data_IF_687745579335
#
_entry.id   IF_687745579335
#
_cell.length_a   1.000
_cell.length_b   1.000
_cell.length_c   1.000
_cell.angle_alpha   90.00
_cell.angle_beta   90.00
_cell.angle_gamma   90.00
#
_symmetry.space_group_name_H-M   'P 1'
#
loop_
_entity.id
_entity.type
_entity.pdbx_description
1 polymer ?
#
# COMPACT_ATOMS: atom_id res chain seq x y z
N UNK A 1 -8.66 14.26 -49.40
CA UNK A 1 -7.42 12.99 -48.61
C UNK A 1 -6.58 13.12 -47.76
N UNK A 2 -6.57 13.55 -46.87
CA UNK A 2 -5.09 13.28 -45.99
C UNK A 2 -5.35 13.16 -44.50
N UNK A 3 -4.97 12.10 -44.21
CA UNK A 3 -5.29 11.15 -42.50
C UNK A 3 -4.99 11.96 -41.55
N UNK A 4 -6.19 11.68 -40.60
CA UNK A 4 -6.30 12.28 -39.37
C UNK A 4 -4.90 11.37 -38.37
N UNK A 5 -4.25 12.05 -37.91
CA UNK A 5 -3.32 11.70 -36.81
C UNK A 5 -3.35 10.69 -35.64
N UNK A 6 -3.54 10.23 -35.92
CA UNK A 6 -3.33 8.96 -34.32
C UNK A 6 -2.24 9.48 -33.08
N UNK A 7 -2.80 10.08 -32.73
CA UNK A 7 -2.31 10.35 -31.24
C UNK A 7 -2.68 9.40 -30.20
N UNK A 8 -1.98 8.23 -30.14
CA UNK A 8 -2.51 7.41 -29.15
C UNK A 8 -2.30 8.03 -27.67
N UNK A 9 -3.29 8.69 -26.66
CA UNK A 9 -2.69 8.67 -26.00
C UNK A 9 -2.91 7.33 -25.05
N UNK A 10 -1.61 7.40 -24.52
CA UNK A 10 -1.29 6.59 -23.75
C UNK A 10 -2.34 6.63 -22.47
N UNK A 11 -3.14 6.10 -22.03
CA UNK A 11 -4.35 5.68 -20.89
C UNK A 11 -3.48 5.36 -19.89
N UNK A 12 -3.20 6.65 -18.71
CA UNK A 12 -2.31 6.23 -17.95
C UNK A 12 -3.72 6.17 -17.00
N UNK A 13 -3.84 4.93 -16.66
CA UNK A 13 -4.71 4.64 -15.44
C UNK A 13 -4.26 5.12 -14.16
N UNK A 14 -4.45 6.17 -13.92
CA UNK A 14 -4.19 6.49 -12.54
C UNK A 14 -4.66 6.21 -11.58
N UNK A 15 -3.70 5.88 -10.86
CA UNK A 15 -3.64 5.17 -9.58
C UNK A 15 -4.30 4.95 -8.63
N UNK A 16 -5.13 3.92 -8.20
CA UNK A 16 -6.26 4.28 -6.96
C UNK A 16 -5.74 3.59 -6.01
N UNK A 17 -6.38 3.75 -5.05
CA UNK A 17 -6.17 3.60 -3.42
C UNK A 17 -4.77 3.87 -3.39
N UNK A 18 -4.39 5.28 -3.63
CA UNK A 18 -2.58 5.82 -3.56
C UNK A 18 -2.71 6.85 -1.92
N UNK A 19 -2.27 6.81 -1.50
CA UNK A 19 -2.23 7.72 -0.15
C UNK A 19 -0.60 8.16 -0.17
N UNK A 20 -0.45 9.62 0.36
CA UNK A 20 0.42 10.58 0.28
C UNK A 20 1.87 9.56 1.35
N UNK A 21 3.09 10.07 0.81
CA UNK A 21 4.04 9.57 1.46
C UNK A 21 4.06 10.51 3.16
N UNK A 22 4.11 11.55 3.17
CA UNK A 22 3.16 12.02 4.32
C UNK A 22 2.14 11.37 5.20
N UNK A 23 1.39 11.03 4.81
CA UNK A 23 0.20 10.25 5.03
C UNK A 23 0.64 9.19 5.82
N UNK A 24 1.36 8.37 5.05
CA UNK A 24 1.92 6.91 5.37
C UNK A 24 3.01 6.90 6.69
N UNK A 25 3.72 8.23 6.98
CA UNK A 25 5.10 8.15 7.81
C UNK A 25 3.81 8.32 9.02
N UNK A 26 3.11 9.43 9.05
CA UNK A 26 2.19 9.29 10.39
C UNK A 26 1.26 8.67 10.80
N UNK A 27 0.64 7.54 9.92
CA UNK A 27 0.37 6.58 10.84
C UNK A 27 1.61 5.52 11.14
N UNK A 28 2.22 5.07 10.28
CA UNK A 28 3.50 3.84 10.76
C UNK A 28 4.14 4.67 12.08
N UNK A 29 3.85 5.65 11.82
CA UNK A 29 4.65 6.51 13.78
C UNK A 29 3.55 6.23 14.75
N UNK A 30 2.06 6.90 14.46
CA UNK A 30 0.95 6.55 15.46
C UNK A 30 0.98 5.24 15.77
N UNK A 31 1.20 4.10 14.65
CA UNK A 31 0.92 2.32 15.25
C UNK A 31 2.09 1.88 16.01
N UNK A 32 3.29 2.95 15.69
CA UNK A 32 4.86 2.39 16.73
C UNK A 32 4.54 2.99 17.68
N UNK A 33 3.88 4.01 18.11
CA UNK A 33 3.94 4.50 19.15
C UNK A 33 2.95 3.67 20.13
N UNK A 34 1.73 3.30 19.57
CA UNK A 34 0.81 2.61 20.40
C UNK A 34 0.72 1.24 20.38
N UNK A 35 2.08 0.83 19.44
CA UNK A 35 1.55 -0.84 19.62
C UNK A 35 1.87 -1.56 21.25
N UNK A 36 2.27 -0.80 21.84
CA UNK A 36 2.24 -1.64 23.37
C UNK A 36 1.01 -1.46 23.83
N UNK A 37 0.20 -0.38 23.57
CA UNK A 37 -1.28 -0.41 24.38
C UNK A 37 -2.52 -0.39 23.32
N UNK A 38 -2.17 -0.26 21.92
CA UNK A 38 -3.71 -0.54 20.85
C UNK A 38 -3.68 -1.85 20.83
N UNK A 39 -3.08 -2.95 20.76
CA UNK A 39 -3.24 -4.42 20.81
C UNK A 39 -3.87 -5.17 21.92
N UNK A 40 -4.21 -3.97 22.99
CA UNK A 40 -4.68 -4.70 24.25
C UNK A 40 -6.01 -4.85 23.96
N UNK A 41 -7.03 -4.21 23.09
CA UNK A 41 -8.31 -4.07 23.01
C UNK A 41 -8.89 -4.30 21.39
N UNK A 42 -8.10 -4.26 20.55
CA UNK A 42 -9.03 -4.17 19.48
C UNK A 42 -7.80 -5.74 18.68
N UNK A 43 -9.74 -6.44 18.23
CA UNK A 43 -9.39 -8.06 17.42
C UNK A 43 -8.62 -7.36 15.93
N UNK A 44 -7.91 -6.82 16.00
CA UNK A 44 -7.32 -7.07 14.23
C UNK A 44 -6.71 -8.81 14.06
N UNK A 45 -7.34 -9.06 12.66
CA UNK A 45 -7.42 -10.79 12.59
C UNK A 45 -6.73 -10.62 11.31
N UNK A 46 -7.01 -9.56 10.56
CA UNK A 46 -6.52 -9.74 8.68
C UNK A 46 -6.97 -8.40 8.56
N UNK A 47 -6.13 -8.27 7.26
CA UNK A 47 -6.86 -7.29 6.59
C UNK A 47 -7.19 -7.68 4.52
N UNK A 48 -8.30 -6.91 4.72
CA UNK A 48 -8.84 -7.27 2.97
C UNK A 48 -8.09 -6.39 2.16
N UNK A 49 -7.33 -6.57 1.36
CA UNK A 49 -6.71 -5.98 0.46
C UNK A 49 -7.64 -6.51 -1.02
N UNK A 50 -7.91 -4.61 -1.53
CA UNK A 50 -7.88 -5.27 -2.98
C UNK A 50 -7.24 -5.41 -4.24
N UNK A 51 -7.76 -6.22 -5.04
CA UNK A 51 -6.98 -6.89 -5.96
C UNK A 51 -6.41 -5.94 -7.06
N UNK A 52 -6.85 -4.84 -6.86
CA UNK A 52 -6.26 -3.57 -7.68
C UNK A 52 -5.25 -3.10 -7.10
N UNK A 53 -5.13 -2.92 -5.81
CA UNK A 53 -3.66 -2.53 -5.32
C UNK A 53 -2.68 -3.30 -5.45
N UNK A 54 -3.05 -5.08 -5.57
CA UNK A 54 -1.67 -5.67 -5.73
C UNK A 54 -1.53 -5.61 -7.07
N UNK A 55 -1.92 -5.68 -8.22
CA UNK A 55 -2.06 -5.30 -9.42
C UNK A 55 -1.07 -4.44 -9.90
N UNK A 56 -1.68 -3.11 -9.23
CA UNK A 56 -0.78 -2.20 -9.86
C UNK A 56 -0.12 -1.89 -8.74
N UNK A 57 0.49 -2.29 -7.68
CA UNK A 57 1.63 -2.41 -7.23
C UNK A 57 3.47 -3.37 -8.09
N UNK A 58 2.75 -4.96 -8.67
CA UNK A 58 3.07 -5.47 -9.53
C UNK A 58 3.60 -4.74 -10.49
N UNK A 59 2.34 -4.15 -11.18
CA UNK A 59 2.72 -3.52 -12.25
C UNK A 59 4.30 -2.43 -12.26
N UNK A 60 4.62 -1.72 -11.13
CA UNK A 60 5.70 -1.05 -11.20
C UNK A 60 7.06 -1.98 -11.59
N UNK A 61 7.36 -3.02 -11.94
CA UNK A 61 7.90 -3.43 -12.09
C UNK A 61 9.33 -3.92 -10.81
N UNK A 62 8.47 -4.19 -9.88
CA UNK A 62 8.68 -4.38 -8.14
C UNK A 62 9.76 -5.99 -8.44
N UNK A 63 10.43 -5.88 -7.35
CA UNK A 63 11.23 -7.36 -7.23
C UNK A 63 10.58 -8.09 -6.17
N UNK A 64 10.11 -6.79 -4.82
CA UNK A 64 8.98 -7.26 -4.39
C UNK A 64 8.15 -6.59 -3.39
N UNK A 65 7.11 -6.99 -2.90
CA UNK A 65 6.38 -5.90 -2.03
C UNK A 65 6.72 -5.87 -0.22
N UNK A 66 6.49 -4.75 0.08
CA UNK A 66 6.90 -4.62 1.59
C UNK A 66 5.15 -4.08 1.89
N UNK A 67 4.93 -4.82 3.18
CA UNK A 67 3.95 -4.51 3.89
C UNK A 67 4.07 -3.33 5.12
N UNK A 68 3.16 -2.39 5.61
CA UNK A 68 3.88 -1.30 6.76
C UNK A 68 2.22 -1.62 7.44
N UNK A 69 1.82 -1.64 9.17
CA UNK A 69 1.15 -1.53 9.50
C UNK A 69 0.80 0.21 9.97
N UNK A 70 -0.22 0.67 10.01
CA UNK A 70 -0.15 2.19 10.43
C UNK A 70 -1.60 2.24 11.21
N UNK A 71 -2.11 3.01 11.81
CA UNK A 71 -3.58 3.91 12.51
C UNK A 71 -3.54 4.66 11.92
N UNK A 72 -4.53 5.34 11.29
CA UNK A 72 -4.91 6.55 10.86
C UNK A 72 -5.70 6.85 11.77
N UNK A 73 -5.75 8.55 11.55
CA UNK A 73 -6.26 9.60 12.31
C UNK A 73 -7.48 8.83 13.30
N UNK A 74 -8.25 8.41 12.97
CA UNK A 74 -9.74 8.11 13.36
C UNK A 74 -9.45 6.68 14.11
N UNK A 75 -8.02 6.28 14.38
CA UNK A 75 -7.99 5.11 15.18
C UNK A 75 -8.24 3.76 14.51
N UNK A 76 -8.42 3.74 13.24
CA UNK A 76 -8.38 2.37 12.54
C UNK A 76 -7.35 2.10 11.57
N UNK A 77 -7.22 0.57 12.16
CA UNK A 77 -6.06 -0.11 11.49
C UNK A 77 -5.62 -0.21 9.85
N UNK A 78 -4.77 0.27 9.38
CA UNK A 78 -4.15 0.32 8.13
C UNK A 78 -2.82 -0.35 7.61
N UNK A 79 -3.22 -1.49 6.72
CA UNK A 79 -1.67 -1.96 5.79
C UNK A 79 -1.28 -1.38 4.46
N UNK A 80 -0.71 -0.72 4.96
CA UNK A 80 0.23 0.33 3.88
C UNK A 80 1.44 -0.84 2.82
N UNK A 81 1.21 -0.76 1.84
CA UNK A 81 1.73 -1.50 0.42
C UNK A 81 2.76 -1.28 -0.18
N UNK A 82 3.89 -0.81 -0.65
CA UNK A 82 5.04 0.01 -1.50
C UNK A 82 5.89 -1.69 -2.23
N UNK A 83 6.04 -0.99 -3.11
CA UNK A 83 7.29 -1.86 -4.21
C UNK A 83 8.72 -1.48 -3.44
N UNK A 84 9.16 -2.53 -4.18
CA UNK A 84 10.60 -2.38 -3.45
C UNK A 84 11.18 -3.30 -4.36
N UNK A 85 12.67 -2.59 -4.24
CA UNK A 85 14.20 -3.33 -5.90
C UNK A 85 15.00 -3.30 -4.96
N UNK A 86 15.52 -4.41 -5.20
CA UNK A 86 16.78 -5.24 -3.77
C UNK A 86 18.15 -4.38 -4.81
N UNK A 87 18.79 -4.00 -3.91
CA UNK A 87 20.00 -3.13 -3.81
C UNK A 87 20.90 -4.55 -4.02
N UNK A 88 22.10 -4.88 -4.52
CA UNK A 88 22.70 -5.98 -4.56
C UNK A 88 24.44 -5.33 -3.86
N UNK A 89 24.34 -4.02 -3.42
CA UNK A 89 25.29 -3.49 -2.54
C UNK A 89 24.78 -3.37 -1.28
N UNK A 90 23.81 -3.31 -0.38
CA UNK A 90 23.34 -3.00 0.67
C UNK A 90 23.04 -4.27 1.15
N UNK A 91 22.43 -5.46 0.44
CA UNK A 91 21.89 -6.57 0.24
C UNK A 91 20.49 -6.01 0.99
N UNK A 92 19.76 -5.76 0.35
CA UNK A 92 18.45 -4.90 0.84
C UNK A 92 17.49 -4.65 -0.07
N UNK A 93 16.04 -5.04 0.62
CA UNK A 93 14.86 -4.45 -0.88
C UNK A 93 14.74 -2.82 -0.47
N UNK A 94 15.04 -2.64 -1.38
CA UNK A 94 14.86 -0.45 -0.95
C UNK A 94 13.36 -0.41 -1.84
N UNK A 95 12.76 0.58 -0.90
CA UNK A 95 11.18 0.99 -0.75
C UNK A 95 11.33 1.91 -2.16
N UNK A 96 10.25 1.19 -3.19
CA UNK A 96 9.75 2.61 -4.31
C UNK A 96 9.03 3.65 -3.43
N UNK A 97 9.42 4.34 -3.31
CA UNK A 97 8.40 5.45 -2.46
C UNK A 97 8.06 6.88 -3.43
N UNK A 98 7.24 7.73 -3.52
CA UNK A 98 6.82 8.47 -4.08
C UNK A 98 7.61 9.40 -3.37
N UNK A 99 8.27 10.31 -4.60
CA UNK A 99 9.11 11.67 -4.14
C UNK A 99 10.97 11.21 -4.14
N UNK A 100 10.79 9.75 -3.19
CA UNK A 100 12.34 9.47 -2.74
C UNK A 100 13.17 8.38 -3.57
N UNK A 101 12.47 7.92 -4.15
CA UNK A 101 13.06 6.87 -4.94
C UNK A 101 12.99 7.29 -6.91
N UNK A 102 14.04 6.79 -6.98
CA UNK A 102 14.49 7.51 -8.59
C UNK A 102 13.39 6.68 -9.52
N UNK A 103 13.36 6.09 -9.17
CA UNK A 103 12.34 4.75 -10.11
C UNK A 103 10.58 5.41 -10.17
N UNK A 104 10.48 5.87 -8.87
CA UNK A 104 9.00 6.53 -8.68
C UNK A 104 8.57 5.39 -7.93
N UNK A 105 7.25 5.55 -7.06
CA UNK A 105 6.31 4.59 -6.37
C UNK A 105 5.26 4.86 -6.01
N UNK A 106 4.20 3.85 -5.55
CA UNK A 106 3.46 4.45 -4.84
C UNK A 106 3.13 3.78 -3.25
N UNK A 107 2.50 4.35 -2.86
CA UNK A 107 2.44 3.78 -1.52
C UNK A 107 0.60 3.44 -1.80
N UNK A 108 0.28 2.04 -1.55
CA UNK A 108 -1.46 1.77 -1.77
C UNK A 108 -2.00 1.46 -0.31
N UNK A 109 -3.04 1.94 0.21
CA UNK A 109 -3.94 1.72 1.01
C UNK A 109 -5.32 1.99 0.72
N UNK A 110 -6.16 0.77 0.76
CA UNK A 110 -7.68 0.69 0.79
C UNK A 110 -8.13 -0.50 1.36
N UNK A 111 -7.04 -0.87 2.56
CA UNK A 111 -7.00 -2.62 3.15
C UNK A 111 -7.81 -1.41 4.55
N UNK A 112 -9.14 -2.60 4.84
CA UNK A 112 -10.02 -2.43 5.64
C UNK A 112 -9.81 -3.93 6.83
N UNK A 113 -9.59 -3.05 8.03
CA UNK A 113 -9.32 -4.10 8.98
C UNK A 113 -10.66 -5.10 9.26
N UNK A 114 -10.52 -6.44 9.81
CA UNK A 114 -11.22 -7.49 9.83
C UNK A 114 -11.08 -7.88 11.21
N UNK A 115 -12.19 -7.80 12.16
CA UNK A 115 -13.63 -7.64 12.13
C UNK A 115 -13.88 -6.02 11.66
N UNK A 116 -14.75 -5.45 10.82
CA UNK A 116 -15.73 -6.59 10.27
C UNK A 116 -15.94 -6.72 8.97
N UNK A 117 -14.97 -6.55 8.21
CA UNK A 117 -14.71 -6.53 7.08
C UNK A 117 -14.42 -7.92 6.86
N UNK A 118 -14.49 -9.06 7.94
CA UNK A 118 -14.40 -10.59 7.53
C UNK A 118 -15.54 -10.97 6.78
N UNK A 119 -15.08 -12.19 6.11
CA UNK A 119 -16.00 -13.58 5.97
C UNK A 119 -16.41 -14.70 7.63
N UNK A 120 -17.99 -14.10 8.32
CA UNK A 120 -18.27 -14.42 9.48
C UNK A 120 -18.25 -16.27 9.29
N UNK A 121 -18.16 -16.99 8.07
CA UNK A 121 -18.02 -18.15 7.86
C UNK A 121 -16.09 -18.41 8.10
N UNK A 122 -15.59 -17.71 7.74
CA UNK A 122 -13.72 -18.12 7.78
C UNK A 122 -13.27 -19.04 9.10
N UNK A 123 -12.98 -20.09 9.21
CA UNK A 123 -12.25 -20.52 9.62
C UNK A 123 -10.63 -19.71 10.52
N UNK A 124 -10.16 -18.48 9.22
CA UNK A 124 -9.71 -17.90 10.23
C UNK A 124 -9.79 -16.29 10.57
N UNK A 125 -11.07 -16.64 11.05
CA UNK A 125 -11.95 -15.43 11.70
C UNK A 125 -12.08 -15.91 12.89
#
# INVERSE_FOLDING_TARGET
MEKPNNTIEKSTTEATNTISLPTAEAWAKKWRKEEGNYNKHHELHAFLIPKDDLTQVLAQGVDAVRAYIGVDENNVEKLMIVGTKYDAATDTYVDMLPEKSAEGGNIYDFTRPCPPSCDSGSPLN
#
